data_IF_424255002126
#
_entry.id   IF_424255002126
#
_cell.length_a   1.000
_cell.length_b   1.000
_cell.length_c   1.000
_cell.angle_alpha   90.00
_cell.angle_beta   90.00
_cell.angle_gamma   90.00
#
_symmetry.space_group_name_H-M   'P 1'
#
loop_
_entity.id
_entity.type
_entity.pdbx_description
1 polymer ?
#
# COMPACT_ATOMS: atom_id res chain seq x y z
N UNK A 1 12.94 -2.28 -19.60
CA UNK A 1 12.26 -2.23 -18.22
C UNK A 1 11.04 -2.17 -18.41
N UNK A 2 10.61 -3.58 -18.45
CA UNK A 2 9.07 -3.37 -18.25
C UNK A 2 8.48 -3.50 -17.37
N UNK A 3 7.52 -2.30 -17.51
CA UNK A 3 7.06 -2.28 -15.81
C UNK A 3 5.92 -3.36 -15.92
N UNK A 4 5.73 -3.86 -14.67
CA UNK A 4 4.47 -4.57 -14.34
C UNK A 4 3.12 -3.95 -14.80
N UNK A 5 2.73 -3.31 -15.30
CA UNK A 5 1.12 -2.88 -15.24
C UNK A 5 0.45 -3.87 -14.87
N UNK A 6 0.28 -5.21 -14.72
CA UNK A 6 -0.58 -5.92 -14.20
C UNK A 6 -0.95 -5.90 -13.01
N UNK A 7 -0.03 -5.85 -12.07
CA UNK A 7 -0.10 -5.80 -10.78
C UNK A 7 -1.05 -4.69 -10.28
N UNK A 8 -1.00 -3.59 -10.89
CA UNK A 8 -2.11 -2.23 -10.63
C UNK A 8 -3.29 -2.07 -10.85
N UNK A 9 -3.29 -2.91 -12.14
CA UNK A 9 -4.93 -3.22 -12.81
C UNK A 9 -5.94 -4.04 -11.90
N UNK A 10 -4.54 -5.19 -11.54
CA UNK A 10 -5.95 -6.45 -10.52
C UNK A 10 -5.64 -5.91 -9.50
N UNK A 11 -5.21 -4.91 -8.63
CA UNK A 11 -5.34 -4.10 -7.59
C UNK A 11 -6.44 -3.53 -7.41
N UNK A 12 -6.77 -2.51 -8.00
CA UNK A 12 -7.48 -1.19 -8.71
C UNK A 12 -9.26 -2.67 -8.35
N UNK A 13 -9.23 -3.75 -9.14
CA UNK A 13 -9.86 -4.23 -9.29
C UNK A 13 -10.64 -5.28 -8.37
N UNK A 14 -9.56 -5.84 -6.89
CA UNK A 14 -9.80 -5.99 -5.39
C UNK A 14 -10.34 -4.89 -4.67
N UNK A 15 -9.82 -3.42 -4.90
CA UNK A 15 -10.26 -2.63 -4.33
C UNK A 15 -11.63 -2.34 -3.98
N UNK A 16 -12.15 -1.98 -5.28
CA UNK A 16 -13.71 -2.43 -5.55
C UNK A 16 -14.29 -3.59 -5.05
N UNK A 17 -13.95 -4.46 -4.31
CA UNK A 17 -14.64 -5.86 -3.42
C UNK A 17 -15.24 -5.17 -2.77
N UNK A 18 -16.46 -5.69 -2.05
CA UNK A 18 -17.02 -5.97 -0.95
C UNK A 18 -15.59 -7.10 -0.37
N UNK A 19 -15.18 -6.02 1.41
CA UNK A 19 -14.38 -6.91 1.89
C UNK A 19 -13.06 -6.92 2.02
N UNK A 20 -12.68 -5.59 1.21
CA UNK A 20 -11.04 -5.66 0.81
C UNK A 20 -10.80 -5.02 1.94
N UNK A 21 -9.78 -5.74 2.22
CA UNK A 21 -8.72 -4.99 3.44
C UNK A 21 -7.19 -5.01 3.16
N UNK A 22 -6.64 -3.72 3.38
CA UNK A 22 -5.09 -3.92 3.09
C UNK A 22 -4.24 -4.81 4.40
N UNK A 23 -4.68 -6.07 5.23
CA UNK A 23 -4.11 -6.55 5.97
C UNK A 23 -3.76 -8.12 4.63
N UNK A 24 -4.84 -8.42 4.50
CA UNK A 24 -5.19 -9.36 3.27
C UNK A 24 -4.54 -9.17 2.37
N UNK A 25 -4.16 -8.19 1.79
CA UNK A 25 -3.50 -7.82 0.27
C UNK A 25 -2.24 -7.92 0.68
N UNK A 26 -1.63 -7.12 2.08
CA UNK A 26 -0.59 -7.45 2.16
C UNK A 26 0.08 -8.45 2.12
N UNK A 27 -0.97 -9.77 3.34
CA UNK A 27 -0.59 -11.33 3.27
C UNK A 27 -0.71 -11.89 1.87
N UNK A 28 -1.41 -11.58 1.26
CA UNK A 28 -1.47 -12.05 -0.45
C UNK A 28 -0.17 -11.54 -1.02
N UNK A 29 0.45 -10.39 -0.36
CA UNK A 29 1.70 -10.29 -1.42
C UNK A 29 3.13 -11.02 -0.77
N UNK A 30 2.79 -10.94 0.30
CA UNK A 30 3.94 -12.10 1.41
C UNK A 30 3.87 -13.91 0.57
N UNK A 31 2.37 -14.16 0.76
CA UNK A 31 2.45 -15.52 -0.04
C UNK A 31 2.52 -15.85 -1.44
N UNK A 32 2.43 -15.15 -2.23
CA UNK A 32 2.35 -14.47 -3.87
C UNK A 32 4.01 -14.53 -4.61
N UNK A 33 4.89 -13.66 -3.77
CA UNK A 33 6.41 -13.43 -3.72
C UNK A 33 6.99 -14.22 -3.03
N UNK A 34 8.38 -13.95 -3.55
CA UNK A 34 9.28 -14.66 -2.38
C UNK A 34 10.74 -13.50 -2.60
N UNK A 35 10.44 -12.66 -3.50
CA UNK A 35 11.32 -11.63 -3.47
C UNK A 35 11.17 -10.60 -3.11
N UNK A 36 11.87 -9.83 -1.77
CA UNK A 36 11.40 -8.92 -0.75
C UNK A 36 11.51 -7.86 -1.89
N UNK A 37 12.20 -7.79 -3.19
CA UNK A 37 12.30 -6.16 -3.59
C UNK A 37 10.85 -6.18 -4.41
N UNK A 38 10.43 -6.94 -5.08
CA UNK A 38 9.41 -7.26 -5.79
C UNK A 38 7.79 -7.21 -4.90
N UNK A 39 8.06 -7.19 -3.15
CA UNK A 39 7.53 -7.22 -2.65
C UNK A 39 7.19 -5.45 -1.95
N UNK A 40 8.13 -5.14 -1.95
CA UNK A 40 8.30 -4.31 -1.81
C UNK A 40 7.65 -3.01 -3.11
N UNK A 41 7.87 -3.52 -3.87
CA UNK A 41 7.97 -2.48 -5.05
C UNK A 41 5.83 -2.38 -5.01
N UNK A 42 5.28 -3.65 -4.57
CA UNK A 42 4.06 -3.88 -4.94
C UNK A 42 3.03 -3.03 -3.45
N UNK A 43 3.75 -3.00 -2.21
CA UNK A 43 3.35 -2.75 -0.86
C UNK A 43 2.99 -1.05 -1.46
N UNK A 44 4.92 0.01 -1.98
CA UNK A 44 4.78 0.90 -2.50
C UNK A 44 3.22 1.56 -3.47
N UNK A 45 3.00 0.45 -4.71
CA UNK A 45 1.70 0.76 -5.35
C UNK A 45 0.89 0.49 -4.78
N UNK A 46 0.37 -0.14 -3.81
CA UNK A 46 -0.59 -0.07 -2.73
C UNK A 46 -0.76 1.40 -2.40
N UNK A 47 0.24 1.43 -1.42
CA UNK A 47 -0.28 3.39 -0.86
C UNK A 47 -0.20 3.90 -1.88
N UNK A 48 0.56 4.07 -2.96
CA UNK A 48 0.03 4.70 -4.02
C UNK A 48 -1.47 5.14 -4.14
N UNK A 49 -2.19 4.11 -4.64
CA UNK A 49 -3.22 3.34 -4.77
C UNK A 49 -4.53 4.30 -3.63
N UNK A 50 -4.08 3.71 -2.21
CA UNK A 50 -4.94 4.82 -1.54
C UNK A 50 -5.13 5.69 -1.95
N UNK A 51 -3.49 6.93 -2.42
CA UNK A 51 -3.81 7.99 -2.73
C UNK A 51 -4.72 8.62 -3.83
N UNK A 52 -4.24 7.95 -4.65
CA UNK A 52 -5.06 8.10 -5.98
C UNK A 52 -6.50 7.91 -5.67
N UNK A 53 -7.05 7.32 -4.74
CA UNK A 53 -8.15 6.97 -4.64
C UNK A 53 -9.32 8.46 -3.89
N UNK A 54 -7.93 9.04 -3.58
CA UNK A 54 -8.28 10.59 -2.05
C UNK A 54 -8.60 11.86 -3.33
N UNK A 55 -10.09 12.59 -3.65
CA UNK A 55 -9.86 13.68 -4.73
C UNK A 55 -9.92 14.78 -3.95
N UNK A 56 -10.19 15.78 -4.46
CA UNK A 56 -9.81 17.32 -3.69
C UNK A 56 -11.17 17.66 -3.30
N UNK A 57 -12.16 16.64 -3.39
CA UNK A 57 -13.09 16.99 -2.11
C UNK A 57 -13.07 15.57 -1.11
N UNK A 58 -12.41 15.34 -1.08
CA UNK A 58 -12.10 13.70 -0.09
C UNK A 58 -11.73 14.71 1.65
N UNK A 59 -13.09 13.88 2.07
CA UNK A 59 -12.94 14.34 3.54
C UNK A 59 -11.90 14.49 4.81
N UNK A 60 -11.88 15.06 6.01
CA UNK A 60 -10.65 14.65 6.71
C UNK A 60 -10.69 13.06 7.14
N UNK A 61 -11.68 13.03 7.31
CA UNK A 61 -11.72 11.29 7.55
C UNK A 61 -11.32 10.36 6.83
N UNK A 62 -11.68 10.28 5.50
CA UNK A 62 -11.26 9.67 4.37
C UNK A 62 -9.47 9.71 4.00
N UNK A 63 -8.93 10.78 4.40
CA UNK A 63 -7.79 11.20 4.59
C UNK A 63 -7.31 10.43 5.80
N UNK A 64 -7.48 10.72 6.82
CA UNK A 64 -7.10 9.80 7.78
C UNK A 64 -7.21 8.37 7.37
N UNK A 65 -8.07 8.03 7.40
CA UNK A 65 -8.43 6.56 7.06
C UNK A 65 -7.32 5.63 6.26
N UNK A 66 -6.92 6.68 5.14
CA UNK A 66 -5.92 6.32 3.92
C UNK A 66 -4.54 6.49 4.93
N UNK A 67 -4.20 7.49 5.92
CA UNK A 67 -3.15 7.65 6.71
C UNK A 67 -2.93 6.34 7.27
N UNK A 68 -3.73 6.33 7.83
CA UNK A 68 -4.07 4.39 9.06
C UNK A 68 -3.92 3.70 8.34
N UNK A 69 -4.24 3.07 7.21
CA UNK A 69 -3.97 2.46 6.20
C UNK A 69 -2.65 1.96 5.92
N UNK A 70 -2.03 3.29 5.24
CA UNK A 70 -0.98 3.48 4.78
C UNK A 70 0.60 3.35 5.98
N UNK A 71 0.10 3.57 7.55
CA UNK A 71 1.09 3.16 8.28
C UNK A 71 0.81 1.34 8.17
N UNK A 72 0.07 0.84 8.05
CA UNK A 72 0.02 -0.67 7.62
C UNK A 72 1.26 -1.15 6.85
N UNK A 73 0.69 -0.68 5.86
CA UNK A 73 2.10 -0.63 4.74
C UNK A 73 3.30 -0.57 5.19
N UNK A 74 3.51 0.48 5.55
CA UNK A 74 5.03 0.98 6.19
C UNK A 74 5.55 -0.05 7.02
N UNK A 75 4.63 -0.37 7.88
CA UNK A 75 4.95 -1.58 9.03
C UNK A 75 5.21 -2.47 8.33
N UNK A 76 4.69 -3.15 7.45
CA UNK A 76 5.23 -3.96 6.10
C UNK A 76 6.32 -3.76 5.46
N UNK A 77 6.87 -2.58 5.33
CA UNK A 77 8.11 -2.60 4.74
C UNK A 77 8.78 -2.45 5.21
N UNK A 78 8.80 -1.83 6.78
CA UNK A 78 9.98 -1.77 8.14
C UNK A 78 10.59 -3.26 7.98
N UNK A 79 9.71 -4.62 7.81
CA UNK A 79 10.04 -5.77 7.97
C UNK A 79 11.05 -6.25 6.56
N UNK A 80 10.91 -5.57 5.33
CA UNK A 80 11.86 -5.81 4.29
C UNK A 80 12.49 -4.90 4.36
N UNK A 81 12.64 -3.25 4.58
CA UNK A 81 13.68 -2.70 4.53
C UNK A 81 13.75 -1.75 5.62
N UNK A 82 14.06 -2.00 7.18
CA UNK A 82 14.01 -1.21 7.97
C UNK A 82 13.97 -0.02 8.18
N UNK A 83 15.01 0.63 7.34
CA UNK A 83 15.40 2.21 7.36
C UNK A 83 14.71 2.64 6.61
N UNK A 84 13.88 2.31 5.11
CA UNK A 84 12.90 3.14 4.46
C UNK A 84 11.42 2.74 5.58
N UNK A 85 11.01 1.61 6.07
CA UNK A 85 9.98 1.76 6.66
C UNK A 85 9.94 2.61 8.03
N UNK A 86 11.00 2.95 8.34
CA UNK A 86 11.14 3.93 9.85
C UNK A 86 11.63 5.30 9.30
N UNK A 87 11.41 5.91 7.57
CA UNK A 87 11.42 6.78 7.45
C UNK A 87 9.76 7.14 7.17
N UNK A 88 9.35 6.16 6.42
CA UNK A 88 7.69 6.60 6.37
C UNK A 88 6.97 6.49 7.47
N UNK A 89 7.02 5.73 8.61
CA UNK A 89 6.61 5.87 9.65
C UNK A 89 6.63 7.55 10.50
N UNK A 90 7.93 7.45 10.22
CA UNK A 90 8.71 9.45 11.10
C UNK A 90 7.95 10.18 10.41
N UNK A 91 8.31 10.28 9.19
CA UNK A 91 8.15 11.50 8.53
C UNK A 91 6.13 11.44 7.75
N UNK A 92 5.27 10.75 8.65
CA UNK A 92 3.99 10.62 7.58
C UNK A 92 3.70 11.80 8.27
N UNK A 93 2.33 12.52 7.44
CA UNK A 93 2.44 13.64 7.99
C UNK A 93 0.95 13.87 9.49
N UNK A 94 0.93 14.70 10.50
CA UNK A 94 0.58 14.27 11.07
C UNK A 94 -1.32 15.05 10.99
#
# INVERSE_FOLDING_TARGET
MEFDTVYPEQLHKRMLKVGFNIDSEIDLLHRKYKDPNKILDKLLCLDAQLYMNLGRSSTKTERVEVKKESRKIYRAIKKIDPKLGDLFLVHQDK
#
